data_IF_937733866848
#
_entry.id   IF_937733866848
#
_cell.length_a   1.000
_cell.length_b   1.000
_cell.length_c   1.000
_cell.angle_alpha   90.00
_cell.angle_beta   90.00
_cell.angle_gamma   90.00
#
_symmetry.space_group_name_H-M   'P 1'
#
loop_
_entity.id
_entity.type
_entity.pdbx_description
1 polymer ?
#
# COMPACT_ATOMS: atom_id res chain seq x y z
N UNK A 1 15.86 -1.16 16.97
CA UNK A 1 14.99 -2.35 16.14
C UNK A 1 13.46 -1.49 16.48
N UNK A 2 12.55 -1.66 15.51
CA UNK A 2 11.18 -1.53 15.36
C UNK A 2 10.50 -2.36 16.26
N UNK A 3 9.64 -1.79 17.40
CA UNK A 3 8.29 -2.37 17.97
C UNK A 3 6.78 -2.42 17.53
N UNK A 4 6.67 -1.90 16.90
CA UNK A 4 5.21 -2.19 16.10
C UNK A 4 5.19 -2.94 14.80
N UNK A 5 4.14 -3.24 14.33
CA UNK A 5 3.77 -3.96 13.33
C UNK A 5 4.25 -3.62 11.86
N UNK A 6 4.45 -2.56 11.26
CA UNK A 6 5.17 -2.20 10.10
C UNK A 6 6.50 -2.41 10.43
N UNK A 7 7.47 -3.37 9.73
CA UNK A 7 8.65 -2.94 9.89
C UNK A 7 9.76 -2.91 8.55
N UNK A 8 8.61 -2.63 7.68
CA UNK A 8 9.81 -2.49 6.28
C UNK A 8 10.42 -0.85 6.40
N UNK A 9 11.38 -0.44 6.51
CA UNK A 9 11.78 0.58 6.35
C UNK A 9 11.28 1.67 5.39
N UNK A 10 11.49 1.40 3.79
CA UNK A 10 11.13 2.39 2.93
C UNK A 10 9.68 2.82 3.46
N UNK A 11 9.17 1.77 3.45
CA UNK A 11 7.01 2.35 4.07
C UNK A 11 6.76 2.66 5.77
N UNK A 12 8.08 2.72 6.56
CA UNK A 12 7.72 3.34 7.87
C UNK A 12 8.71 4.56 7.44
N UNK A 13 9.21 5.01 6.47
CA UNK A 13 9.98 6.51 5.65
C UNK A 13 8.76 6.98 5.18
N UNK A 14 8.03 6.42 3.91
CA UNK A 14 6.98 6.91 3.53
C UNK A 14 6.30 7.35 4.23
N UNK A 15 5.62 6.70 5.07
CA UNK A 15 4.38 7.02 6.04
C UNK A 15 4.49 7.89 7.08
N UNK A 16 5.72 7.83 7.80
CA UNK A 16 6.38 9.25 8.31
C UNK A 16 6.24 10.38 8.03
N UNK A 17 6.60 10.22 6.18
CA UNK A 17 6.61 11.95 6.08
C UNK A 17 5.50 12.08 5.07
N UNK A 18 4.16 11.33 5.12
CA UNK A 18 3.09 12.04 4.65
C UNK A 18 2.78 12.61 5.11
N UNK A 19 2.07 14.12 4.67
CA UNK A 19 1.58 15.36 4.81
C UNK A 19 -0.30 15.18 4.66
N UNK A 20 -0.66 16.18 5.06
CA UNK A 20 -2.15 16.14 5.05
C UNK A 20 -2.46 16.46 3.35
N UNK A 21 -3.73 15.58 2.84
CA UNK A 21 -3.98 15.39 1.47
C UNK A 21 -3.00 14.21 0.80
N UNK A 22 -1.24 13.95 1.13
CA UNK A 22 -1.06 13.15 -0.13
C UNK A 22 -1.25 11.41 -0.16
N UNK A 23 -0.81 11.03 -0.63
CA UNK A 23 -1.53 9.64 -0.84
C UNK A 23 -0.72 8.61 -0.94
N UNK A 24 -0.75 7.41 -0.91
CA UNK A 24 -0.08 6.15 -1.34
C UNK A 24 -0.94 5.22 -1.52
N UNK A 25 -0.28 4.86 -2.52
CA UNK A 25 -1.09 3.25 -3.55
C UNK A 25 -0.31 2.15 -3.16
N UNK A 26 -1.13 0.98 -2.59
CA UNK A 26 -1.20 0.20 -2.71
C UNK A 26 -2.06 -0.76 -3.86
N UNK A 27 -0.95 -1.40 -4.88
CA UNK A 27 -0.75 -2.09 -6.11
C UNK A 27 -0.50 -3.22 -6.29
N UNK A 28 -1.51 -4.08 -7.01
CA UNK A 28 -0.92 -5.68 -7.82
C UNK A 28 0.29 -5.55 -8.22
N UNK A 29 1.11 -6.16 -8.44
CA UNK A 29 1.76 -6.77 -9.30
C UNK A 29 2.30 -6.28 -10.96
N UNK A 30 0.51 -6.01 -11.40
CA UNK A 30 0.72 -5.57 -12.92
C UNK A 30 0.32 -4.10 -13.25
N UNK A 31 0.35 -3.52 -12.06
CA UNK A 31 -0.35 -2.06 -12.36
C UNK A 31 0.47 -1.40 -12.48
N UNK A 32 0.98 -0.41 -13.90
CA UNK A 32 2.52 0.72 -14.08
C UNK A 32 2.15 1.70 -13.39
N UNK A 33 3.70 1.99 -13.30
CA UNK A 33 4.07 3.25 -12.07
C UNK A 33 4.45 4.27 -13.03
N UNK A 34 4.02 5.31 -12.28
CA UNK A 34 4.42 6.85 -13.40
C UNK A 34 6.04 6.85 -13.06
N UNK A 35 6.77 7.25 -13.70
CA UNK A 35 8.18 7.46 -13.26
C UNK A 35 8.81 8.43 -12.17
N UNK A 36 7.69 9.40 -12.08
CA UNK A 36 7.53 10.70 -11.07
C UNK A 36 7.07 10.34 -9.51
N UNK A 37 6.85 8.71 -9.99
CA UNK A 37 6.08 8.46 -8.55
C UNK A 37 7.46 7.26 -7.89
N UNK A 38 7.32 7.20 -6.51
CA UNK A 38 8.57 6.42 -5.55
C UNK A 38 7.72 5.11 -5.76
N UNK A 39 8.49 4.19 -5.86
CA UNK A 39 8.66 3.19 -6.05
C UNK A 39 8.39 1.93 -4.52
N UNK A 40 8.17 1.20 -3.91
CA UNK A 40 8.28 0.29 -2.74
C UNK A 40 7.98 -0.59 -3.32
N UNK A 41 8.50 -2.18 -4.10
CA UNK A 41 8.68 -2.86 -4.25
C UNK A 41 8.76 -4.44 -3.17
N UNK A 42 7.29 -4.74 -3.01
CA UNK A 42 7.24 -5.57 -1.88
C UNK A 42 6.87 -7.04 -2.07
N UNK A 43 6.44 -7.44 -3.44
CA UNK A 43 6.34 -8.47 -4.49
C UNK A 43 7.67 -9.86 -3.96
N UNK A 44 7.13 -10.30 -3.03
CA UNK A 44 8.17 -11.90 -3.02
C UNK A 44 7.63 -12.91 -4.26
N UNK A 45 6.75 -13.16 -4.41
CA UNK A 45 6.32 -13.96 -5.19
C UNK A 45 4.78 -14.06 -5.52
N UNK A 46 4.15 -14.71 -6.47
CA UNK A 46 2.77 -14.65 -7.11
C UNK A 46 1.99 -14.79 -5.98
N UNK A 47 1.18 -13.38 -5.15
CA UNK A 47 -0.04 -13.73 -3.79
C UNK A 47 0.77 -13.29 -2.57
N UNK A 48 2.19 -13.20 -2.75
CA UNK A 48 2.81 -12.97 -1.39
C UNK A 48 3.73 -11.82 -1.43
N UNK A 49 3.57 -10.38 -0.61
CA UNK A 49 2.52 -10.70 0.38
C UNK A 49 1.53 -10.45 0.03
N UNK A 50 0.35 -10.88 0.61
CA UNK A 50 -1.45 -10.82 0.08
C UNK A 50 -1.89 -9.12 0.04
N UNK A 51 -2.38 -8.52 -0.67
CA UNK A 51 -2.88 -6.95 -1.05
C UNK A 51 -3.31 -6.65 0.51
N UNK A 52 -4.67 -7.23 1.14
CA UNK A 52 -5.39 -7.07 2.33
C UNK A 52 -4.13 -7.73 3.41
N UNK A 53 -3.57 -8.24 3.46
CA UNK A 53 -2.53 -8.49 4.59
C UNK A 53 -1.59 -7.63 4.38
N UNK A 54 -0.97 -6.71 3.25
CA UNK A 54 -0.45 -5.55 3.70
C UNK A 54 -0.76 -4.32 3.34
N UNK A 55 -2.09 -4.17 3.32
CA UNK A 55 -3.09 -2.78 3.65
C UNK A 55 -3.10 -2.88 5.22
N UNK A 56 -3.53 -4.07 5.44
CA UNK A 56 -3.78 -4.07 7.44
C UNK A 56 -2.56 -3.70 8.05
N UNK A 57 -1.28 -3.78 7.49
CA UNK A 57 0.29 -3.41 8.46
C UNK A 57 0.44 -1.69 7.76
N UNK A 58 -0.14 -1.63 6.49
CA UNK A 58 -0.23 -0.12 6.16
C UNK A 58 -0.75 0.61 7.20
N UNK A 59 -2.19 0.42 8.00
CA UNK A 59 -3.65 1.15 8.13
C UNK A 59 -2.98 0.86 9.68
N UNK A 60 -2.05 -0.06 10.49
CA UNK A 60 -1.54 0.51 11.42
C UNK A 60 -0.68 1.48 11.72
N UNK A 61 -0.55 1.96 10.85
CA UNK A 61 0.54 3.43 10.96
C UNK A 61 0.14 4.34 10.20
N UNK A 62 -0.62 4.28 9.21
CA UNK A 62 -1.13 5.45 8.34
C UNK A 62 -2.86 5.79 8.39
N UNK A 63 -2.70 7.12 8.94
CA UNK A 63 -3.94 7.50 8.84
C UNK A 63 -4.86 7.72 7.90
N UNK A 64 -6.25 7.55 7.65
CA UNK A 64 -6.77 7.47 6.08
C UNK A 64 -8.34 8.19 6.41
N UNK A 65 -7.83 9.23 5.76
CA UNK A 65 -9.38 10.15 5.37
C UNK A 65 -10.52 9.87 4.51
N UNK A 66 -9.87 9.25 3.21
CA UNK A 66 -10.19 8.77 2.12
C UNK A 66 -9.94 7.64 1.15
N UNK A 67 -10.50 6.78 0.52
CA UNK A 67 -9.73 5.72 0.04
C UNK A 67 -10.33 5.65 -1.48
N UNK A 68 -9.35 5.66 -2.46
CA UNK A 68 -9.76 5.42 -3.66
C UNK A 68 -10.06 4.36 -4.74
N UNK A 69 -10.85 3.50 -5.21
CA UNK A 69 -10.58 2.50 -5.92
C UNK A 69 -11.43 2.16 -7.35
N UNK A 70 -10.59 1.57 -8.23
CA UNK A 70 -10.85 1.40 -9.66
C UNK A 70 -12.34 0.59 -9.58
N UNK A 71 -13.46 1.04 -10.07
CA UNK A 71 -14.80 0.73 -10.39
C UNK A 71 -14.82 -0.68 -10.49
N UNK A 72 -13.71 -0.95 -11.50
CA UNK A 72 -13.97 -2.52 -11.79
C UNK A 72 -13.61 -3.19 -10.53
N UNK A 73 -13.18 -3.39 -9.72
CA UNK A 73 -12.52 -4.22 -8.71
C UNK A 73 -14.30 -5.29 -7.91
N UNK A 74 -15.14 -4.26 -8.16
CA UNK A 74 -16.54 -4.51 -7.62
C UNK A 74 -16.97 -5.95 -8.62
N UNK A 75 -16.88 -5.86 -9.83
CA UNK A 75 -17.09 -6.99 -10.71
C UNK A 75 -16.08 -8.13 -10.94
N UNK A 76 -14.81 -7.41 -10.52
CA UNK A 76 -13.41 -8.51 -10.83
C UNK A 76 -13.15 -8.60 -10.04
N UNK A 77 -12.79 -8.33 -8.82
CA UNK A 77 -12.10 -8.86 -7.62
C UNK A 77 -13.46 -8.44 -6.36
N UNK A 78 -14.37 -9.05 -6.17
CA UNK A 78 -15.82 -8.46 -5.40
C UNK A 78 -15.18 -9.20 -3.51
N UNK A 79 -14.37 -10.05 -3.49
CA UNK A 79 -14.19 -10.21 -2.40
C UNK A 79 -12.78 -9.58 -1.85
N UNK A 80 -12.15 -8.89 -2.45
CA UNK A 80 -11.14 -7.57 -2.06
C UNK A 80 -12.03 -6.41 -0.76
#
# INVERSE_FOLDING_TARGET
MKKTTLLNSELSYAIATLGHMQTLVVADAGLPIPPETERIDLALTKGVPGAVETLKVILSELQVEKIILAEEVKARNPQF
#
